data_IF_219910892638
#
_entry.id   IF_219910892638
#
_cell.length_a   1.000
_cell.length_b   1.000
_cell.length_c   1.000
_cell.angle_alpha   90.00
_cell.angle_beta   90.00
_cell.angle_gamma   90.00
#
_symmetry.space_group_name_H-M   'P 1'
#
loop_
_entity.id
_entity.type
_entity.pdbx_description
1 polymer ?
#
# COMPACT_ATOMS: atom_id res chain seq x y z
N UNK A 1 -3.44 -22.63 -4.68
CA UNK A 1 -3.71 -22.00 -5.35
C UNK A 1 -2.43 -21.38 -5.28
N UNK A 2 -2.01 -21.02 -6.73
CA UNK A 2 -0.59 -20.19 -7.41
C UNK A 2 -1.20 -18.04 -6.98
N UNK A 3 -0.63 -17.84 -6.28
CA UNK A 3 -0.52 -16.64 -6.07
C UNK A 3 0.73 -15.31 -6.94
N UNK A 4 0.92 -14.40 -6.87
CA UNK A 4 2.06 -13.56 -7.24
C UNK A 4 1.96 -12.61 -6.01
N UNK A 5 3.39 -12.14 -5.35
CA UNK A 5 3.44 -11.39 -4.76
C UNK A 5 4.56 -10.61 -5.46
N UNK A 6 4.43 -9.20 -5.38
CA UNK A 6 5.26 -8.27 -6.02
C UNK A 6 5.74 -7.20 -5.24
N UNK A 7 6.61 -6.28 -5.01
CA UNK A 7 7.32 -5.01 -4.90
C UNK A 7 7.66 -4.63 -5.70
N UNK A 8 7.18 -3.02 -6.33
CA UNK A 8 8.47 -2.55 -7.10
C UNK A 8 8.72 -1.23 -6.35
N UNK A 9 10.00 -1.23 -7.12
CA UNK A 9 10.67 -0.44 -6.45
C UNK A 9 11.31 0.70 -7.71
N UNK A 10 12.20 1.47 -8.06
CA UNK A 10 12.61 2.32 -8.65
C UNK A 10 13.30 1.93 -9.93
N UNK A 11 14.62 0.68 -9.00
CA UNK A 11 15.43 0.04 -9.99
C UNK A 11 15.59 -1.09 -9.99
N UNK A 12 14.55 -1.56 -9.06
CA UNK A 12 14.26 -3.08 -8.68
C UNK A 12 13.04 -3.76 -8.98
N UNK A 13 12.76 -4.74 -9.42
CA UNK A 13 11.43 -5.17 -9.14
C UNK A 13 11.51 -6.80 -8.11
N UNK A 14 10.57 -6.90 -7.65
CA UNK A 14 10.62 -8.36 -6.47
C UNK A 14 9.15 -8.91 -7.30
N UNK A 15 9.37 -9.89 -7.88
CA UNK A 15 8.20 -10.99 -8.10
C UNK A 15 8.44 -12.32 -7.55
N UNK A 16 7.72 -12.61 -6.96
CA UNK A 16 7.50 -14.27 -5.92
C UNK A 16 6.50 -14.48 -6.58
N UNK A 17 6.58 -15.92 -7.22
CA UNK A 17 4.96 -16.74 -7.33
C UNK A 17 5.58 -17.51 -6.26
N UNK A 18 4.32 -18.29 -5.13
CA UNK A 18 3.80 -18.72 -4.46
C UNK A 18 2.49 -19.48 -4.72
N UNK A 19 2.67 -20.55 -3.64
CA UNK A 19 1.73 -21.73 -3.56
C UNK A 19 1.06 -21.51 -2.23
N UNK A 20 -0.46 -21.55 -2.27
CA UNK A 20 -0.79 -21.05 -1.01
C UNK A 20 -2.25 -21.99 -0.79
N UNK A 21 -2.94 -22.68 0.01
CA UNK A 21 -4.03 -23.16 0.16
C UNK A 21 -5.24 -22.47 -0.21
N UNK A 22 -6.32 -22.50 -0.69
CA UNK A 22 -7.54 -22.27 -0.31
C UNK A 22 -8.14 -21.29 0.27
N UNK A 23 -8.52 -19.96 0.19
CA UNK A 23 -9.30 -18.94 1.56
C UNK A 23 -7.96 -18.58 2.17
N UNK A 24 -6.67 -18.62 1.75
CA UNK A 24 -5.32 -18.30 2.19
C UNK A 24 -5.35 -16.38 1.99
N UNK A 25 -5.26 -15.66 3.00
CA UNK A 25 -5.31 -14.04 3.01
C UNK A 25 -3.61 -13.42 2.21
N UNK A 26 -4.00 -12.26 1.55
CA UNK A 26 -3.07 -11.33 1.77
C UNK A 26 -2.06 -11.36 2.52
N UNK A 27 -2.36 -11.21 3.56
CA UNK A 27 -0.81 -11.49 4.88
C UNK A 27 -0.56 -12.78 5.06
N UNK A 28 -0.92 -13.74 4.64
CA UNK A 28 -0.46 -14.88 4.32
C UNK A 28 0.43 -15.15 2.99
N UNK A 29 0.43 -14.56 2.30
CA UNK A 29 0.90 -14.86 0.51
C UNK A 29 2.02 -14.25 0.84
N UNK A 30 2.03 -12.74 1.49
CA UNK A 30 3.63 -11.60 1.79
C UNK A 30 4.25 -12.60 2.53
N UNK A 31 3.67 -12.91 3.71
CA UNK A 31 5.15 -13.65 4.74
C UNK A 31 5.35 -14.77 4.18
N UNK A 32 4.55 -15.82 3.54
CA UNK A 32 5.15 -17.09 2.64
C UNK A 32 5.70 -16.56 1.54
N UNK A 33 5.58 -15.46 0.88
CA UNK A 33 6.46 -15.18 -0.23
C UNK A 33 8.07 -14.59 0.42
N UNK A 34 8.52 -14.67 1.61
CA UNK A 34 9.72 -14.20 2.48
C UNK A 34 10.54 -12.93 1.96
N UNK A 35 8.95 -12.16 0.70
CA UNK A 35 9.59 -10.94 0.43
C UNK A 35 9.94 -9.74 1.93
N UNK A 36 9.81 -9.75 2.40
CA UNK A 36 9.61 -8.84 3.93
C UNK A 36 11.74 -9.04 4.72
N UNK A 37 11.89 -10.22 4.32
CA UNK A 37 13.49 -10.88 4.44
C UNK A 37 14.47 -10.19 3.62
N UNK A 38 14.04 -10.45 2.28
CA UNK A 38 14.40 -9.44 1.13
C UNK A 38 14.61 -8.29 0.86
N UNK A 39 13.41 -7.39 1.52
CA UNK A 39 13.40 -6.14 1.26
C UNK A 39 12.48 -6.02 3.06
N UNK A 40 13.64 -5.13 3.51
CA UNK A 40 13.33 -4.90 5.16
C UNK A 40 12.84 -3.61 5.44
N UNK A 41 12.65 -3.00 4.32
CA UNK A 41 11.92 -1.87 4.20
C UNK A 41 10.06 -1.71 4.26
N UNK A 42 10.32 -3.39 4.18
CA UNK A 42 8.71 -3.15 3.96
C UNK A 42 7.97 -3.49 5.12
N UNK A 43 7.17 -2.21 5.71
CA UNK A 43 6.53 -2.33 6.81
C UNK A 43 4.69 -2.46 6.65
N UNK A 44 4.16 -3.60 6.71
CA UNK A 44 2.79 -4.05 6.56
C UNK A 44 1.77 -3.11 7.20
N UNK A 45 2.16 -2.25 8.50
CA UNK A 45 1.39 -1.49 8.81
C UNK A 45 1.71 -0.34 7.80
N UNK A 46 1.97 0.44 7.62
CA UNK A 46 2.63 1.54 6.97
C UNK A 46 2.34 1.50 5.47
N UNK A 47 2.59 0.26 4.69
CA UNK A 47 2.81 0.26 3.26
C UNK A 47 1.05 -0.37 2.78
N UNK A 48 0.54 0.01 1.92
CA UNK A 48 -0.84 -0.32 1.29
C UNK A 48 -0.42 -1.78 0.20
N UNK A 49 -1.24 -2.02 0.67
CA UNK A 49 -1.35 -3.87 -0.66
C UNK A 49 -2.62 -3.64 -1.32
N UNK A 50 -2.57 -4.30 -2.55
CA UNK A 50 -3.54 -4.34 -3.70
C UNK A 50 -3.37 -5.78 -4.38
N UNK A 51 -4.67 -6.16 -4.61
CA UNK A 51 -4.88 -6.98 -5.93
C UNK A 51 -5.28 -6.51 -7.15
N UNK A 52 -4.50 -6.47 -8.37
CA UNK A 52 -4.82 -6.16 -9.78
C UNK A 52 -5.13 -4.39 -9.89
N UNK A 53 -3.70 -4.14 -9.25
CA UNK A 53 -4.38 -2.43 -8.78
C UNK A 53 -5.74 -2.04 -7.91
N UNK A 54 -5.99 -2.45 -7.71
CA UNK A 54 -7.31 -2.52 -6.00
C UNK A 54 -6.68 -2.11 -4.93
N UNK A 55 -6.52 -1.49 -4.47
CA UNK A 55 -6.03 -1.63 -2.61
C UNK A 55 -7.37 -2.75 -2.13
N UNK A 56 -7.03 -3.53 -1.09
CA UNK A 56 -7.24 -4.37 -0.43
C UNK A 56 -6.92 -4.47 1.43
N UNK A 57 -7.39 -4.81 2.04
CA UNK A 57 -6.86 -4.82 3.36
C UNK A 57 -6.04 -6.06 3.41
N UNK A 58 -5.22 -6.57 4.79
CA UNK A 58 -4.41 -7.76 4.59
C UNK A 58 -4.80 -9.64 4.89
N UNK A 59 -6.37 -9.32 5.19
CA UNK A 59 -6.80 -10.08 5.66
C UNK A 59 -8.39 -10.50 4.55
N UNK A 60 -7.75 -9.97 3.27
CA UNK A 60 -8.55 -9.92 2.12
C UNK A 60 -8.45 -12.12 1.44
N UNK A 61 -9.59 -12.34 1.97
CA UNK A 61 -9.28 -14.24 0.71
C UNK A 61 -8.44 -13.48 -0.43
N UNK A 62 -7.59 -14.48 -0.85
CA UNK A 62 -6.97 -14.66 -1.96
C UNK A 62 -7.57 -16.09 -2.90
N UNK A 63 -7.52 -15.68 -4.34
CA UNK A 63 -7.91 -16.52 -5.26
C UNK A 63 -6.70 -16.97 -6.12
N UNK A 64 -6.72 -18.00 -7.08
CA UNK A 64 -5.95 -18.67 -7.92
C UNK A 64 -5.76 -17.59 -9.08
N UNK A 65 -4.26 -17.62 -9.03
CA UNK A 65 -3.85 -16.10 -10.39
C UNK A 65 -3.54 -14.73 -9.89
N UNK A 66 -4.16 -14.66 -8.44
CA UNK A 66 -4.35 -13.31 -7.99
C UNK A 66 -2.79 -12.43 -8.46
N UNK A 67 -2.13 -11.56 -7.76
CA UNK A 67 -1.55 -10.70 -8.02
C UNK A 67 -1.44 -9.63 -6.89
N UNK A 68 -0.94 -10.19 -5.61
CA UNK A 68 -0.58 -8.91 -4.62
C UNK A 68 0.25 -8.21 -5.10
N UNK A 69 0.35 -6.66 -4.70
CA UNK A 69 0.86 -5.53 -5.31
C UNK A 69 1.28 -4.70 -3.51
N UNK A 70 2.61 -4.87 -3.34
CA UNK A 70 2.89 -3.83 -2.13
C UNK A 70 2.96 -2.69 -2.76
N UNK A 71 2.39 -1.65 -1.98
CA UNK A 71 3.11 -0.08 -2.92
C UNK A 71 3.56 0.59 -1.41
N UNK A 72 5.16 1.50 -2.19
CA UNK A 72 5.93 2.16 -1.27
C UNK A 72 5.14 2.93 -0.33
N UNK A 73 5.48 3.15 0.82
CA UNK A 73 5.00 4.43 1.49
C UNK A 73 5.23 5.40 0.76
N UNK A 74 4.82 6.13 0.41
CA UNK A 74 4.64 7.86 0.06
C UNK A 74 4.97 9.07 1.40
N UNK A 75 6.27 9.01 1.09
CA UNK A 75 6.75 9.84 2.05
C UNK A 75 6.26 10.95 1.77
N UNK A 76 5.27 10.89 3.22
CA UNK A 76 4.71 13.07 2.96
C UNK A 76 5.86 13.69 3.08
N UNK A 77 6.47 13.75 2.60
CA UNK A 77 7.23 16.01 2.43
C UNK A 77 6.13 16.14 2.85
N UNK A 78 5.50 16.64 4.22
CA UNK A 78 4.21 17.81 4.55
C UNK A 78 5.00 19.17 4.44
N UNK A 79 5.19 19.63 3.49
CA UNK A 79 5.68 20.93 3.17
C UNK A 79 4.63 22.39 4.53
N UNK A 80 5.22 21.76 5.88
CA UNK A 80 4.51 22.75 6.48
C UNK A 80 4.04 23.76 6.48
N UNK A 81 4.43 24.69 5.81
CA UNK A 81 4.19 25.90 4.89
C UNK A 81 2.28 26.16 4.11
N UNK A 82 2.72 24.83 3.04
CA UNK A 82 1.65 24.44 2.25
C UNK A 82 0.08 24.09 3.53
N UNK A 83 0.22 23.34 4.16
CA UNK A 83 -0.75 23.05 5.19
C UNK A 83 -1.48 24.29 6.18
N UNK A 84 -0.70 24.93 6.50
CA UNK A 84 -1.01 26.63 6.91
C UNK A 84 -1.46 27.79 6.05
N UNK A 85 -1.04 27.81 4.87
CA UNK A 85 -1.59 28.54 3.27
C UNK A 85 -3.35 27.78 2.75
N UNK A 86 -3.05 26.42 3.02
CA UNK A 86 -4.54 25.39 2.70
C UNK A 86 -5.86 26.33 4.09
N UNK A 87 -4.77 26.24 5.73
CA UNK A 87 -5.69 26.31 7.01
C UNK A 87 -6.39 27.96 6.44
N UNK A 88 -5.23 28.86 6.31
CA UNK A 88 -5.59 30.41 5.94
C UNK A 88 -6.75 30.70 5.11
N UNK A 89 -6.62 29.83 3.49
CA UNK A 89 -7.34 30.24 2.48
C UNK A 89 -8.92 29.85 3.15
N UNK A 90 -9.59 28.58 3.64
CA UNK A 90 -10.45 28.27 3.90
C UNK A 90 -10.97 28.68 5.46
N UNK A 91 -10.07 29.62 6.18
CA UNK A 91 -10.60 30.34 7.49
C UNK A 91 -11.12 31.98 7.09
N UNK A 92 -10.05 32.43 5.68
CA UNK A 92 -10.89 33.62 4.86
C UNK A 92 -12.03 32.86 4.03
N UNK A 93 -12.56 32.00 3.72
CA UNK A 93 -13.56 31.52 3.03
C UNK A 93 -14.55 31.70 4.03
N UNK A 94 -13.96 30.98 5.22
CA UNK A 94 -15.65 31.28 6.35
C UNK A 94 -15.87 32.56 6.84
N UNK A 95 -15.21 33.57 7.01
CA UNK A 95 -15.32 34.97 7.26
C UNK A 95 -16.11 35.89 6.36
N UNK A 96 -15.72 35.60 4.99
CA UNK A 96 -16.31 36.21 3.52
C UNK A 96 -17.69 35.40 3.28
N UNK A 97 -18.12 34.93 4.09
CA UNK A 97 -19.47 34.11 4.09
C UNK A 97 -20.31 34.32 5.07
N UNK A 98 -19.87 34.78 6.49
CA UNK A 98 -20.62 35.41 7.75
C UNK A 98 -21.39 36.82 7.78
N UNK A 99 -20.42 37.57 6.79
CA UNK A 99 -20.93 38.69 6.81
C UNK A 99 -21.62 39.31 4.91
#
# INVERSE_FOLDING_TARGET
MKVEVIYALPHRQHRIEVELEAGATVEEAIEKSGIMEQCPEIDLTHNKVGIFARLVPLSRELRDGDRVEIYRPLQRRRDARAVEEKRARIRARKEQRKG
#
